data_IF_571488051548
#
_entry.id   IF_571488051548
#
_cell.length_a   1.000
_cell.length_b   1.000
_cell.length_c   1.000
_cell.angle_alpha   90.00
_cell.angle_beta   90.00
_cell.angle_gamma   90.00
#
_symmetry.space_group_name_H-M   'P 1'
#
loop_
_entity.id
_entity.type
_entity.pdbx_description
1 polymer ?
#
# COMPACT_ATOMS: atom_id res chain seq x y z
N UNK A 1 -7.31 -25.53 18.62
CA UNK A 1 -7.11 -24.26 19.71
C UNK A 1 -7.60 -23.36 18.68
N UNK A 2 -8.39 -22.60 18.75
CA UNK A 2 -9.44 -21.87 18.08
C UNK A 2 -8.83 -21.17 16.84
N UNK A 3 -9.75 -21.44 15.53
CA UNK A 3 -9.50 -20.89 14.25
C UNK A 3 -10.71 -20.21 14.42
N UNK A 4 -10.36 -18.50 14.56
CA UNK A 4 -11.80 -17.70 14.67
C UNK A 4 -11.61 -16.88 13.14
N UNK A 5 -12.40 -17.35 12.17
CA UNK A 5 -13.29 -17.27 11.31
C UNK A 5 -14.06 -16.50 11.12
N UNK A 6 -14.08 -15.17 11.07
CA UNK A 6 -15.52 -13.83 11.57
C UNK A 6 -16.35 -14.30 9.79
N UNK A 7 -16.64 -15.37 9.70
CA UNK A 7 -18.14 -15.11 8.58
C UNK A 7 -19.01 -13.65 8.86
N UNK A 8 -18.63 -12.85 8.15
CA UNK A 8 -19.83 -11.92 7.95
C UNK A 8 -20.99 -12.13 7.61
N UNK A 9 -21.69 -12.37 8.31
CA UNK A 9 -23.42 -12.51 8.22
C UNK A 9 -23.92 -11.54 7.34
N UNK A 10 -23.87 -11.22 6.22
CA UNK A 10 -24.22 -10.07 5.31
C UNK A 10 -25.51 -10.90 4.93
N UNK A 11 -26.76 -10.90 5.99
CA UNK A 11 -28.00 -11.32 5.48
C UNK A 11 -29.16 -9.72 5.74
N UNK A 12 -28.23 -9.38 4.45
CA UNK A 12 -29.04 -7.99 3.74
C UNK A 12 -28.76 -7.99 2.31
N UNK A 13 -30.15 -8.04 1.46
CA UNK A 13 -30.46 -7.61 0.21
C UNK A 13 -30.04 -6.37 -0.11
N UNK A 14 -29.12 -5.62 0.30
CA UNK A 14 -28.69 -4.23 -0.47
C UNK A 14 -27.94 -4.50 -1.57
N UNK A 15 -28.88 -4.02 -2.73
CA UNK A 15 -28.56 -3.70 -4.09
C UNK A 15 -27.29 -3.52 -3.59
N UNK A 16 -26.48 -3.83 -4.72
CA UNK A 16 -24.93 -4.02 -4.65
C UNK A 16 -24.64 -2.54 -5.71
N UNK A 17 -24.85 -1.35 -4.92
CA UNK A 17 -24.14 0.17 -5.48
C UNK A 17 -22.69 -0.49 -5.47
N UNK A 18 -22.43 0.74 -6.63
CA UNK A 18 -20.79 0.59 -6.73
C UNK A 18 -20.60 1.45 -5.70
N UNK A 19 -19.50 1.01 -4.91
CA UNK A 19 -18.62 2.18 -3.64
C UNK A 19 -17.90 2.82 -4.33
N UNK A 20 -18.44 4.58 -4.08
CA UNK A 20 -17.65 5.60 -4.08
C UNK A 20 -16.17 5.81 -4.04
N UNK A 21 -14.74 5.83 -4.22
CA UNK A 21 -13.67 6.08 -3.86
C UNK A 21 -12.91 7.74 -3.62
N UNK A 22 -12.98 8.45 -3.31
CA UNK A 22 -12.17 9.87 -3.33
C UNK A 22 -10.78 9.12 -2.77
N UNK A 23 -9.79 9.59 -4.16
CA UNK A 23 -8.54 10.09 -3.69
C UNK A 23 -7.90 11.62 -3.49
N UNK A 24 -8.21 11.45 -1.72
CA UNK A 24 -8.03 12.57 -1.21
C UNK A 24 -6.79 14.01 -1.87
N UNK A 25 -5.69 13.41 -1.70
CA UNK A 25 -4.36 13.97 -2.28
C UNK A 25 -3.79 13.17 -3.18
N UNK A 26 -2.22 13.87 -3.56
CA UNK A 26 -1.44 12.92 -4.51
C UNK A 26 -0.57 12.01 -3.82
N UNK A 27 -0.82 10.58 -4.82
CA UNK A 27 0.23 9.69 -4.09
C UNK A 27 2.06 10.90 -4.94
N UNK A 28 2.60 11.16 -3.88
CA UNK A 28 4.10 11.83 -4.11
C UNK A 28 3.46 13.19 -5.06
N UNK A 29 3.78 13.24 -6.40
CA UNK A 29 3.84 13.99 -7.45
C UNK A 29 2.82 13.60 -8.41
N UNK A 30 2.11 12.56 -8.16
CA UNK A 30 1.32 11.93 -9.36
C UNK A 30 -0.43 11.67 -8.77
N UNK A 31 -1.61 11.40 -9.26
CA UNK A 31 -2.52 11.13 -9.17
C UNK A 31 -2.50 9.72 -8.09
N UNK A 32 -3.16 10.15 -7.14
CA UNK A 32 -3.21 8.85 -6.08
C UNK A 32 -4.55 8.26 -6.75
N UNK A 33 -5.95 8.40 -7.72
CA UNK A 33 -7.07 8.19 -7.52
C UNK A 33 -6.37 6.82 -9.35
N UNK A 34 -5.77 7.80 -10.02
CA UNK A 34 -5.13 6.89 -11.09
C UNK A 34 -3.77 5.65 -10.64
N UNK A 35 -3.82 6.10 -9.45
CA UNK A 35 -3.01 4.56 -8.84
C UNK A 35 -3.49 3.70 -8.52
N UNK A 36 -4.66 3.81 -7.91
CA UNK A 36 -5.75 2.73 -7.53
C UNK A 36 -6.34 2.04 -8.47
N UNK A 37 -6.88 2.93 -9.43
CA UNK A 37 -7.21 2.92 -10.93
C UNK A 37 -6.35 1.31 -11.34
N UNK A 38 -5.13 1.54 -11.52
CA UNK A 38 -4.48 0.64 -12.06
C UNK A 38 -4.19 -0.83 -11.35
N UNK A 39 -4.95 -0.57 -9.83
CA UNK A 39 -4.52 -2.33 -9.40
C UNK A 39 -5.43 -2.77 -9.76
N UNK A 40 -5.11 -4.40 -10.62
CA UNK A 40 -6.18 -5.18 -11.25
C UNK A 40 -7.10 -5.51 -9.36
N UNK A 41 -8.76 -5.16 -9.57
CA UNK A 41 -9.15 -5.33 -8.43
C UNK A 41 -10.97 -6.29 -9.40
N UNK A 42 -10.99 -7.11 -8.83
CA UNK A 42 -11.74 -7.81 -9.19
C UNK A 42 -13.28 -6.84 -9.22
N UNK A 43 -13.29 -5.86 -7.93
CA UNK A 43 -14.72 -5.67 -7.81
C UNK A 43 -14.83 -4.54 -8.16
N UNK A 44 -16.01 -3.70 -8.40
CA UNK A 44 -16.29 -3.12 -9.34
C UNK A 44 -16.53 -2.11 -8.59
N UNK A 45 -15.52 -0.70 -8.57
CA UNK A 45 -15.50 0.96 -7.58
C UNK A 45 -15.55 1.72 -8.89
N UNK A 46 -15.96 2.54 -8.40
CA UNK A 46 -15.71 4.26 -9.20
C UNK A 46 -14.40 5.10 -8.33
N UNK A 47 -13.71 5.47 -9.04
CA UNK A 47 -12.75 6.19 -8.38
C UNK A 47 -12.42 7.23 -8.93
N UNK A 48 -12.41 8.37 -7.77
CA UNK A 48 -12.75 9.99 -8.21
C UNK A 48 -11.04 11.12 -7.59
N UNK A 49 -10.76 11.31 -8.30
CA UNK A 49 -9.93 13.03 -7.58
C UNK A 49 -10.81 13.45 -6.63
N UNK A 50 -10.31 14.18 -5.83
CA UNK A 50 -10.97 15.17 -4.75
C UNK A 50 -12.06 15.95 -4.99
N UNK A 51 -11.72 16.42 -6.63
CA UNK A 51 -12.54 17.51 -6.88
C UNK A 51 -13.60 16.94 -8.15
N UNK A 52 -13.40 15.77 -8.08
CA UNK A 52 -14.47 15.42 -9.09
C UNK A 52 -15.83 14.66 -8.65
N UNK A 53 -15.66 14.23 -6.90
CA UNK A 53 -17.10 13.71 -6.27
C UNK A 53 -17.16 14.97 -5.04
N UNK A 54 -18.12 14.98 -4.42
CA UNK A 54 -18.58 15.92 -3.24
C UNK A 54 -17.70 14.72 -2.19
N UNK A 55 -17.56 15.34 -1.08
CA UNK A 55 -17.17 14.20 -0.11
C UNK A 55 -17.96 13.89 0.63
N UNK A 56 -18.63 14.50 0.80
CA UNK A 56 -20.51 13.29 1.45
C UNK A 56 -21.06 12.43 0.53
N UNK A 57 -21.06 12.25 -0.84
CA UNK A 57 -20.91 11.27 -1.81
C UNK A 57 -19.91 10.29 -2.16
N UNK A 58 -18.99 10.13 -1.38
CA UNK A 58 -18.09 8.94 -1.17
C UNK A 58 -18.35 8.40 0.07
N UNK A 59 -18.01 6.65 -0.20
CA UNK A 59 -18.45 5.86 0.62
C UNK A 59 -17.20 5.58 0.97
N UNK A 60 -15.98 6.01 0.55
CA UNK A 60 -14.27 5.94 1.07
C UNK A 60 -13.50 7.05 0.46
N UNK A 61 -12.83 7.38 1.92
CA UNK A 61 -11.80 8.71 1.53
C UNK A 61 -10.46 8.30 1.47
N UNK A 62 -9.57 7.73 0.57
CA UNK A 62 -8.21 7.63 0.51
C UNK A 62 -7.26 8.90 0.73
N UNK A 63 -6.30 9.03 2.03
CA UNK A 63 -5.14 9.59 2.10
C UNK A 63 -3.78 8.79 1.80
N UNK A 64 -3.13 9.27 0.90
CA UNK A 64 -2.19 9.03 0.98
C UNK A 64 -0.71 9.78 1.66
N UNK A 65 -0.68 8.86 3.03
CA UNK A 65 -0.68 9.96 3.97
C UNK A 65 1.02 10.31 4.21
N UNK A 66 1.59 10.15 2.98
CA UNK A 66 3.18 10.78 2.94
C UNK A 66 3.19 11.99 2.40
N UNK A 67 1.94 12.28 1.62
CA UNK A 67 1.78 14.11 1.34
C UNK A 67 0.74 14.31 2.38
N UNK A 68 0.35 14.29 3.85
CA UNK A 68 0.04 14.98 4.57
C UNK A 68 0.48 16.03 5.86
N UNK A 69 1.99 16.19 5.32
CA UNK A 69 2.89 16.92 5.66
C UNK A 69 2.42 18.58 5.55
N UNK A 70 1.61 18.91 4.24
CA UNK A 70 1.46 19.64 3.86
C UNK A 70 0.62 20.84 4.63
N UNK A 71 0.92 21.85 5.57
CA UNK A 71 0.43 22.25 6.53
C UNK A 71 -0.70 23.12 5.63
N UNK A 72 -1.18 23.38 4.18
CA UNK A 72 -2.05 24.10 3.48
C UNK A 72 -3.31 22.71 3.44
N UNK A 73 -2.75 21.54 3.86
CA UNK A 73 -3.74 20.61 3.23
C UNK A 73 -5.08 20.52 3.84
N UNK A 74 -5.54 20.77 3.20
CA UNK A 74 -7.32 20.92 3.33
C UNK A 74 -8.28 19.59 3.83
N UNK A 75 -8.62 19.41 5.03
CA UNK A 75 -9.28 18.18 5.09
C UNK A 75 -10.96 17.68 4.84
N UNK A 76 -11.00 16.86 4.71
CA UNK A 76 -12.73 16.83 4.61
C UNK A 76 -13.64 17.61 5.83
N UNK A 77 -14.45 18.35 5.43
CA UNK A 77 -15.47 18.85 6.71
C UNK A 77 -16.43 18.21 7.24
N UNK A 78 -16.93 17.24 6.90
CA UNK A 78 -17.92 16.54 7.45
C UNK A 78 -17.73 15.03 7.28
N UNK A 79 -17.61 14.25 8.32
CA UNK A 79 -17.62 12.81 8.30
C UNK A 79 -19.08 12.47 8.56
N UNK A 80 -19.61 11.17 7.29
CA UNK A 80 -20.72 10.73 7.99
C UNK A 80 -20.25 9.36 8.63
N UNK A 81 -21.05 8.88 9.56
CA UNK A 81 -20.94 7.57 10.47
C UNK A 81 -20.54 6.42 9.65
N UNK A 82 -21.06 6.17 8.35
CA UNK A 82 -20.93 5.33 7.37
C UNK A 82 -19.54 5.34 6.32
N UNK A 83 -19.01 6.68 6.75
CA UNK A 83 -17.31 6.60 5.65
C UNK A 83 -16.18 6.00 6.12
N UNK A 84 -15.52 4.93 5.20
CA UNK A 84 -14.12 4.57 5.62
C UNK A 84 -13.39 5.56 5.63
N UNK A 85 -12.30 6.34 6.15
CA UNK A 85 -11.14 6.79 6.14
C UNK A 85 -9.93 6.27 6.40
N UNK A 86 -9.48 6.20 5.24
CA UNK A 86 -8.36 5.53 4.51
C UNK A 86 -6.88 5.83 5.04
N UNK A 87 -6.03 6.07 5.88
CA UNK A 87 -4.49 5.93 5.34
C UNK A 87 -3.88 5.13 4.83
N UNK A 88 -3.58 5.13 3.67
CA UNK A 88 -2.86 4.76 2.70
C UNK A 88 -1.44 4.86 2.52
N UNK A 89 -0.51 4.17 2.82
CA UNK A 89 0.91 4.17 2.69
C UNK A 89 1.19 2.78 2.50
N UNK A 90 2.47 2.47 1.07
CA UNK A 90 3.20 1.54 0.87
C UNK A 90 4.62 1.46 1.81
N UNK A 91 4.95 1.51 3.26
CA UNK A 91 5.95 1.99 3.78
C UNK A 91 5.70 1.65 5.10
N UNK A 92 6.60 1.33 6.11
CA UNK A 92 6.79 0.96 7.39
C UNK A 92 5.88 2.07 7.88
N UNK A 93 5.39 2.48 9.09
CA UNK A 93 4.58 3.49 9.51
C UNK A 93 5.63 4.75 10.26
N UNK A 94 7.05 4.11 10.46
CA UNK A 94 7.86 4.87 10.49
C UNK A 94 8.32 5.44 9.74
N UNK A 95 7.93 5.10 8.29
CA UNK A 95 8.17 6.06 7.48
C UNK A 95 7.03 6.57 6.67
N UNK A 96 6.03 7.13 7.36
CA UNK A 96 5.07 7.86 7.47
C UNK A 96 5.59 9.64 7.17
N UNK A 97 6.97 9.88 7.88
CA UNK A 97 7.11 11.03 7.85
C UNK A 97 6.94 12.24 8.79
N UNK A 98 7.03 13.65 9.09
CA UNK A 98 6.54 14.20 10.11
C UNK A 98 4.92 14.03 10.40
N UNK A 99 4.22 13.58 9.36
CA UNK A 99 2.68 13.68 9.13
C UNK A 99 2.45 12.37 10.56
N UNK A 100 3.06 11.62 10.94
CA UNK A 100 2.49 10.74 12.02
C UNK A 100 2.24 11.83 13.25
N UNK A 101 3.09 13.01 13.35
CA UNK A 101 3.10 13.97 14.86
C UNK A 101 1.99 14.66 14.77
N UNK A 102 1.38 14.84 13.53
CA UNK A 102 0.50 16.03 13.40
C UNK A 102 -0.92 16.06 14.40
N UNK A 103 -0.86 16.77 14.95
CA UNK A 103 -2.13 16.66 15.97
C UNK A 103 -3.82 16.73 15.40
N UNK A 104 -3.46 17.03 13.75
CA UNK A 104 -4.98 16.87 13.35
C UNK A 104 -5.10 15.46 12.89
N UNK A 105 -4.59 14.53 12.86
CA UNK A 105 -4.60 13.26 13.02
C UNK A 105 -5.15 12.62 14.48
N UNK A 106 -6.30 13.00 15.06
CA UNK A 106 -6.53 12.43 16.18
C UNK A 106 -6.47 11.26 16.24
N UNK A 107 -6.21 10.27 16.99
CA UNK A 107 -5.77 8.88 17.68
C UNK A 107 -7.38 7.81 15.93
N UNK A 108 -8.28 8.32 15.61
CA UNK A 108 -9.74 8.05 15.00
C UNK A 108 -9.73 9.04 14.00
N UNK A 109 -9.00 9.60 13.00
CA UNK A 109 -9.43 9.95 11.98
C UNK A 109 -9.27 9.15 11.24
N UNK A 110 -8.71 7.77 11.13
CA UNK A 110 -8.13 6.64 9.87
C UNK A 110 -9.77 5.36 10.77
N UNK A 111 -10.27 4.86 9.86
CA UNK A 111 -10.68 3.84 10.08
C UNK A 111 -10.33 2.62 9.93
N UNK A 112 -9.09 2.95 8.39
CA UNK A 112 -8.31 1.93 7.92
C UNK A 112 -7.23 1.91 7.73
N UNK A 113 -6.30 1.50 7.33
CA UNK A 113 -5.08 1.14 6.98
C UNK A 113 -4.80 0.36 5.90
N UNK A 114 -4.13 1.06 4.77
CA UNK A 114 -3.26 -0.09 3.78
C UNK A 114 -1.80 0.16 3.67
N UNK A 115 -1.47 -0.92 4.24
CA UNK A 115 -0.04 -1.02 4.20
C UNK A 115 0.66 -2.17 3.81
N UNK A 116 2.02 -2.23 3.44
CA UNK A 116 2.11 -3.90 2.93
C UNK A 116 2.48 -5.19 4.23
N UNK A 117 2.12 -4.59 5.39
CA UNK A 117 1.74 -5.66 6.84
C UNK A 117 0.66 -6.59 6.50
N UNK A 118 0.76 -7.68 6.56
CA UNK A 118 0.44 -8.80 6.04
C UNK A 118 -1.26 -8.57 6.95
N UNK A 119 -1.43 -7.74 8.63
CA UNK A 119 -1.92 -7.94 9.37
C UNK A 119 -2.56 -6.81 9.52
N UNK A 120 -2.50 -5.86 8.70
CA UNK A 120 -3.87 -4.40 8.10
C UNK A 120 -4.58 -5.05 7.58
N UNK A 121 -5.98 -4.26 7.73
CA UNK A 121 -7.10 -4.27 6.96
C UNK A 121 -7.21 -4.66 5.45
N UNK A 122 -6.50 -4.41 5.23
CA UNK A 122 -6.59 -4.01 3.60
C UNK A 122 -4.79 -4.66 2.97
N UNK A 123 -4.45 -5.20 2.29
CA UNK A 123 -2.83 -5.23 1.96
C UNK A 123 -2.18 -5.06 0.64
N UNK A 124 -1.70 -4.18 0.23
CA UNK A 124 -1.26 -3.73 -0.81
C UNK A 124 0.03 -3.82 -1.11
N UNK A 125 0.15 -4.86 -2.30
CA UNK A 125 1.66 -5.33 -2.70
C UNK A 125 2.61 -4.60 -2.97
N UNK A 126 3.54 -4.68 -2.36
CA UNK A 126 5.00 -3.76 -2.40
C UNK A 126 6.02 -4.25 -3.47
N UNK A 127 5.39 -5.45 -3.86
CA UNK A 127 6.23 -6.46 -4.80
C UNK A 127 7.16 -4.96 -6.10
N UNK A 128 8.70 -5.00 -6.13
CA UNK A 128 9.36 -4.46 -6.80
C UNK A 128 9.97 -5.47 -7.42
N UNK A 129 9.48 -6.99 -7.38
CA UNK A 129 9.66 -7.99 -8.73
C UNK A 129 9.53 -7.57 -9.35
N UNK A 130 10.11 -7.17 -10.43
CA UNK A 130 9.71 -7.11 -11.52
C UNK A 130 10.00 -8.89 -12.12
N UNK A 131 8.58 -9.56 -13.36
CA UNK A 131 9.27 -10.28 -13.83
C UNK A 131 10.35 -10.03 -14.50
N UNK A 132 11.04 -11.75 -14.77
CA UNK A 132 12.10 -12.00 -15.74
C UNK A 132 11.32 -11.93 -17.11
N UNK A 133 11.68 -10.48 -17.25
CA UNK A 133 10.93 -10.68 -19.06
C UNK A 133 11.67 -10.85 -20.18
N UNK A 134 13.09 -10.53 -19.93
CA UNK A 134 14.26 -11.07 -20.91
C UNK A 134 15.44 -12.27 -20.62
N UNK A 135 16.11 -12.93 -21.54
CA UNK A 135 16.97 -13.77 -21.10
C UNK A 135 17.87 -12.73 -20.54
N UNK A 136 17.85 -11.40 -21.03
CA UNK A 136 19.44 -10.60 -20.67
C UNK A 136 19.00 -10.57 -18.96
N UNK A 137 17.85 -10.21 -18.28
CA UNK A 137 17.24 -10.24 -17.11
C UNK A 137 17.35 -11.28 -16.16
N UNK A 138 17.73 -13.11 -17.17
CA UNK A 138 17.91 -14.25 -16.61
C UNK A 138 19.21 -14.28 -16.19
N UNK A 139 20.21 -14.05 -17.17
CA UNK A 139 21.39 -14.14 -16.71
C UNK A 139 22.28 -13.12 -15.84
N UNK A 140 21.20 -11.93 -15.31
CA UNK A 140 21.90 -11.15 -14.55
C UNK A 140 21.45 -11.66 -13.47
N UNK A 141 20.51 -12.56 -13.13
CA UNK A 141 19.81 -13.10 -11.81
C UNK A 141 20.08 -14.63 -12.09
N UNK A 142 20.66 -14.99 -12.86
CA UNK A 142 21.78 -16.31 -12.91
C UNK A 142 22.12 -16.86 -11.07
N UNK A 143 21.34 -17.72 -10.58
CA UNK A 143 22.21 -17.95 -9.37
C UNK A 143 23.72 -18.31 -9.69
N UNK A 144 24.48 -17.56 -8.61
CA UNK A 144 25.98 -17.65 -8.79
C UNK A 144 26.60 -19.25 -8.33
N UNK A 145 26.80 -19.60 -9.26
CA UNK A 145 27.70 -20.90 -8.59
C UNK A 145 28.69 -20.70 -7.42
N UNK A 146 29.22 -21.65 -6.86
CA UNK A 146 29.75 -21.35 -5.35
C UNK A 146 31.25 -21.01 -5.56
N UNK A 147 32.02 -21.63 -7.36
CA UNK A 147 32.93 -20.90 -7.74
C UNK A 147 33.44 -19.64 -8.20
N UNK A 148 31.60 -19.19 -8.57
CA UNK A 148 31.60 -18.04 -9.28
C UNK A 148 31.49 -17.28 -7.96
N UNK A 149 30.46 -17.28 -7.01
CA UNK A 149 30.80 -16.77 -5.73
C UNK A 149 32.15 -16.50 -4.81
N UNK A 150 32.67 -17.44 -5.03
CA UNK A 150 34.18 -17.14 -4.14
C UNK A 150 35.28 -16.47 -5.00
N UNK A 151 34.99 -16.60 -6.28
CA UNK A 151 35.56 -15.51 -7.24
C UNK A 151 35.43 -13.91 -7.27
N UNK A 152 33.95 -13.59 -6.71
CA UNK A 152 34.04 -12.30 -6.28
C UNK A 152 34.53 -11.79 -5.24
N UNK A 153 33.74 -12.64 -4.34
CA UNK A 153 34.34 -12.51 -2.78
C UNK A 153 35.96 -11.98 -2.86
N UNK A 154 36.73 -12.89 -3.27
CA UNK A 154 38.08 -12.74 -3.69
C UNK A 154 38.45 -11.58 -4.30
N UNK A 155 38.03 -11.28 -5.21
CA UNK A 155 38.27 -9.34 -5.63
C UNK A 155 37.84 -8.52 -4.93
N UNK A 156 37.14 -8.25 -3.37
CA UNK A 156 36.76 -7.47 -2.60
C UNK A 156 37.15 -7.09 -1.33
N UNK A 157 37.59 -5.67 -1.51
CA UNK A 157 38.45 -5.22 -0.47
C UNK A 157 37.60 -4.74 0.71
N UNK A 158 36.27 -4.04 0.65
CA UNK A 158 34.89 -3.77 1.20
C UNK A 158 34.43 -5.15 2.02
N UNK A 159 34.19 -5.18 3.27
CA UNK A 159 33.14 -5.80 3.69
C UNK A 159 31.89 -6.32 2.61
N UNK A 160 31.24 -7.67 2.20
CA UNK A 160 30.21 -7.58 1.75
C UNK A 160 28.98 -8.34 2.25
N UNK A 161 27.81 -8.24 1.96
CA UNK A 161 26.94 -8.69 2.48
C UNK A 161 25.85 -9.84 1.35
N UNK A 162 25.97 -10.68 1.64
CA UNK A 162 25.21 -11.60 1.20
C UNK A 162 23.93 -12.01 2.32
N UNK A 163 22.84 -12.02 1.99
CA UNK A 163 21.51 -12.60 2.03
C UNK A 163 21.31 -14.14 1.29
N UNK A 164 21.67 -15.00 2.25
CA UNK A 164 20.80 -16.44 1.62
C UNK A 164 19.34 -17.10 2.13
N UNK A 165 18.47 -17.39 1.14
CA UNK A 165 17.35 -17.60 2.25
C UNK A 165 16.60 -18.96 1.80
N UNK A 166 17.65 -20.25 1.41
CA UNK A 166 17.74 -21.66 1.66
C UNK A 166 18.56 -22.26 2.06
N UNK A 167 19.08 -22.42 2.87
CA UNK A 167 20.24 -22.87 3.95
C UNK A 167 20.18 -24.58 4.01
N UNK A 168 19.84 -25.31 2.71
CA UNK A 168 20.36 -26.78 2.76
C UNK A 168 21.21 -27.08 1.78
N UNK A 169 22.60 -27.26 2.54
CA UNK A 169 23.50 -27.11 2.31
C UNK A 169 24.75 -25.56 2.04
N UNK A 170 25.57 -25.50 3.34
CA UNK A 170 26.59 -24.83 3.43
C UNK A 170 27.51 -26.35 3.77
#
# INVERSE_FOLDING_TARGET
GLRMSYALNATQTQQKRIPKIIAWNEYFSSSLSERIRSYPCPYRCDVFDRTELPEEDADVIVFHFRNLWDPNMTFPKTRRPDQIYVSFLKSHSSHAGSAINDPRFATNFFNATVDYRLNNFIYFDQSYFAPVATEEDREKMRPLSEEGFNEIIKKKTKPVLAIISNCDDI
#
